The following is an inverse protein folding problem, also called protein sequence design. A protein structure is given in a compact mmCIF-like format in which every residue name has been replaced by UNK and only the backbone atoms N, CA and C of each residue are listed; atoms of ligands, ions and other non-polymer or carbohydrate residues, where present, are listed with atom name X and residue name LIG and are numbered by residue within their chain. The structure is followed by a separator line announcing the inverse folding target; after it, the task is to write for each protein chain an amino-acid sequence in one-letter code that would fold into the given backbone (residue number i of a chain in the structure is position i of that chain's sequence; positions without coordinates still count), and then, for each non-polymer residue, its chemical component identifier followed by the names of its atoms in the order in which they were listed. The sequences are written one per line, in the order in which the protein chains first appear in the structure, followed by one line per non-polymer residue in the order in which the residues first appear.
data_IF_880319497988
#
_entry.id   IF_880319497988
#
_cell.length_a   1.000
_cell.length_b   1.000
_cell.length_c   1.000
_cell.angle_alpha   90.00
_cell.angle_beta   90.00
_cell.angle_gamma   90.00
#
_symmetry.space_group_name_H-M   'P 1'
#
loop_
_entity.id
_entity.type
_entity.pdbx_description
1 polymer ?
#
# COMPACT_ATOMS: atom_id res chain seq x y z
N UNK A 1 -0.41 14.33 -19.45
CA UNK A 1 -0.13 13.50 -18.25
C UNK A 1 1.32 14.23 -17.49
N UNK A 2 1.85 15.08 -17.87
CA UNK A 2 3.22 15.72 -17.07
C UNK A 2 3.03 16.31 -15.78
N UNK A 3 2.08 17.12 -15.83
CA UNK A 3 1.85 18.06 -14.91
C UNK A 3 1.68 17.40 -13.76
N UNK A 4 0.94 16.06 -13.59
CA UNK A 4 0.69 15.43 -12.57
C UNK A 4 1.94 15.07 -11.77
N UNK A 5 2.89 14.27 -12.59
CA UNK A 5 4.36 14.19 -11.61
C UNK A 5 5.14 15.03 -11.36
N UNK A 6 4.57 16.07 -12.52
CA UNK A 6 5.85 17.47 -11.83
C UNK A 6 5.10 17.51 -10.35
N UNK A 7 3.92 18.12 -10.46
CA UNK A 7 3.49 18.73 -8.94
C UNK A 7 3.79 17.63 -7.87
N UNK A 8 3.60 16.25 -7.89
CA UNK A 8 3.90 15.25 -7.07
C UNK A 8 5.37 15.21 -6.47
N UNK A 9 6.56 15.49 -7.62
CA UNK A 9 7.64 15.45 -7.19
C UNK A 9 7.97 16.78 -6.55
N UNK A 10 7.03 17.92 -6.55
CA UNK A 10 7.64 19.14 -5.86
C UNK A 10 7.24 19.01 -4.86
N UNK A 11 6.15 18.46 -4.35
CA UNK A 11 4.84 18.92 -3.08
C UNK A 11 5.56 17.75 -2.10
N UNK A 12 6.24 16.60 -2.63
CA UNK A 12 6.71 15.79 -1.79
C UNK A 12 7.78 15.51 -0.73
N UNK A 13 8.76 16.49 -1.12
CA UNK A 13 9.43 16.24 0.11
C UNK A 13 9.14 17.47 0.97
N UNK A 14 8.04 18.31 1.09
CA UNK A 14 7.49 18.93 2.42
C UNK A 14 6.18 18.60 3.02
N UNK A 15 5.97 16.82 2.43
CA UNK A 15 4.59 15.92 2.73
C UNK A 15 5.56 15.25 3.45
N UNK A 16 4.37 15.09 4.65
CA UNK A 16 4.79 14.25 6.05
C UNK A 16 5.01 12.77 5.69
N UNK A 17 5.95 12.26 4.94
CA UNK A 17 5.95 11.16 4.70
C UNK A 17 4.96 9.84 4.74
N UNK A 18 3.83 10.18 4.89
CA UNK A 18 2.55 9.22 5.18
C UNK A 18 2.20 9.66 3.48
N UNK A 19 2.31 9.07 2.31
CA UNK A 19 1.43 8.76 1.00
C UNK A 19 -0.13 7.69 1.85
N UNK A 20 -1.02 8.77 1.53
CA UNK A 20 -2.55 8.35 1.77
C UNK A 20 -2.27 6.81 1.00
N UNK A 21 -3.02 5.63 1.34
CA UNK A 21 -3.30 4.70 0.98
C UNK A 21 -3.84 4.48 -0.38
N UNK A 22 -4.84 5.42 -0.66
CA UNK A 22 -5.97 5.81 -1.50
C UNK A 22 -5.02 6.46 -2.92
N UNK A 23 -4.04 7.51 -2.43
CA UNK A 23 -3.66 8.03 -3.66
C UNK A 23 -2.30 7.47 -4.52
N UNK A 24 -2.06 5.77 -3.51
CA UNK A 24 -0.87 5.36 -4.72
C UNK A 24 -1.75 4.88 -5.85
N UNK A 25 -0.80 4.66 -7.09
CA UNK A 25 -1.05 3.42 -7.96
C UNK A 25 -0.37 2.60 -8.02
N UNK A 26 -0.51 1.25 -7.94
CA UNK A 26 0.56 0.30 -8.68
C UNK A 26 1.70 -0.01 -8.09
N UNK A 27 1.95 -0.18 -6.93
CA UNK A 27 3.67 -0.23 -6.45
C UNK A 27 4.29 -1.18 -6.18
N UNK A 28 3.73 -2.49 -5.97
CA UNK A 28 4.36 -3.69 -5.84
C UNK A 28 4.30 -3.99 -4.32
N UNK A 29 4.74 -5.26 -3.85
CA UNK A 29 4.77 -6.00 -2.21
C UNK A 29 5.43 -4.93 -1.47
N UNK A 30 6.72 -4.14 -1.79
CA UNK A 30 7.23 -3.84 -0.78
C UNK A 30 7.16 -2.48 -0.41
N UNK A 31 6.53 -1.45 -1.55
CA UNK A 31 5.64 -0.27 -1.46
C UNK A 31 4.16 -0.68 0.10
N UNK A 32 3.57 -1.55 -0.60
CA UNK A 32 2.48 -1.88 0.60
C UNK A 32 2.48 -2.80 1.89
N UNK A 33 3.86 -2.65 2.36
CA UNK A 33 4.90 -3.41 3.48
C UNK A 33 5.43 -2.22 4.01
N UNK A 34 5.76 -0.95 3.22
CA UNK A 34 6.37 0.31 3.95
C UNK A 34 5.13 0.70 3.93
N UNK A 35 4.17 0.91 3.49
CA UNK A 35 3.20 1.59 4.18
C UNK A 35 2.35 1.58 5.16
N UNK A 36 2.06 0.11 5.56
CA UNK A 36 1.12 -0.62 6.80
C UNK A 36 2.20 -0.90 7.84
N UNK A 37 3.88 -0.56 7.59
CA UNK A 37 4.51 -0.82 8.45
C UNK A 37 4.64 -2.32 9.72
N UNK A 38 4.49 -1.67 10.82
CA UNK A 38 4.58 -2.65 12.10
C UNK A 38 3.01 -3.50 11.90
N UNK A 39 2.47 -2.53 11.22
CA UNK A 39 1.03 -3.36 11.32
C UNK A 39 0.80 -4.61 10.08
N UNK A 40 1.54 -4.65 8.97
CA UNK A 40 1.43 -5.06 8.01
C UNK A 40 1.60 -6.60 8.50
N UNK A 41 2.34 -7.12 9.23
CA UNK A 41 2.49 -8.48 10.31
C UNK A 41 0.63 -9.36 10.37
N UNK A 42 0.35 -7.65 11.49
CA UNK A 42 -1.04 -8.23 11.84
C UNK A 42 -2.24 -7.97 10.35
N UNK A 43 -1.90 -7.25 10.11
CA UNK A 43 -2.87 -7.86 8.84
C UNK A 43 -2.65 -8.80 7.59
N UNK A 44 -1.54 -9.41 7.56
CA UNK A 44 -1.36 -10.70 7.08
C UNK A 44 -2.14 -11.86 7.99
N UNK A 45 -1.63 -11.55 9.01
CA UNK A 45 -2.68 -13.06 10.17
C UNK A 45 -4.19 -13.25 9.87
N UNK A 46 -4.38 -11.88 9.88
CA UNK A 46 -6.25 -11.25 9.72
C UNK A 46 -6.89 -11.75 8.25
N UNK A 47 -5.73 -11.77 7.41
CA UNK A 47 -6.17 -12.06 5.88
C UNK A 47 -5.72 -13.63 5.73
N UNK A 48 -4.81 -14.10 6.79
CA UNK A 48 -5.25 -15.47 6.52
C UNK A 48 -6.45 -15.96 7.40
N UNK A 49 -7.14 -15.34 8.22
CA UNK A 49 -8.26 -15.92 8.89
C UNK A 49 -9.32 -15.90 8.00
N UNK A 50 -9.38 -14.48 7.43
CA UNK A 50 -10.85 -14.32 6.86
C UNK A 50 -10.61 -14.64 5.68
N UNK A 51 -9.32 -14.28 4.35
CA UNK A 51 -9.11 -14.91 2.95
C UNK A 51 -8.40 -15.34 2.68
N UNK A 52 -7.80 -16.67 3.12
CA UNK A 52 -7.13 -17.29 2.99
C UNK A 52 -6.70 -17.54 1.20
N UNK A 53 -7.47 -17.44 0.70
CA UNK A 53 -7.61 -17.85 -0.82
C UNK A 53 -7.31 -16.81 -1.74
N UNK A 54 -7.14 -15.56 -0.44
CA UNK A 54 -6.88 -13.83 -1.68
C UNK A 54 -7.38 -13.85 -2.13
N UNK A 55 -8.88 -13.81 -2.26
CA UNK A 55 -10.13 -13.45 -3.15
C UNK A 55 -9.88 -11.80 -3.81
N UNK A 56 -9.90 -11.16 -2.49
CA UNK A 56 -10.01 -9.83 -2.07
C UNK A 56 -8.95 -9.31 -2.83
N UNK A 57 -8.47 -9.36 -3.79
CA UNK A 57 -7.17 -8.81 -4.58
C UNK A 57 -6.86 -7.87 -4.93
N UNK A 58 -7.94 -7.01 -5.70
CA UNK A 58 -8.02 -5.85 -6.48
C UNK A 58 -8.04 -5.03 -5.29
N UNK A 59 -7.05 -4.25 -4.70
CA UNK A 59 -6.49 -3.56 -3.63
C UNK A 59 -5.26 -3.01 -3.48
N UNK A 60 -4.85 -2.48 -2.69
CA UNK A 60 -3.53 -2.17 -2.07
C UNK A 60 -2.88 -3.43 -0.85
N UNK A 61 -3.13 -4.56 -1.70
CA UNK A 61 -2.92 -5.84 -1.30
C UNK A 61 -2.17 -6.45 -0.08
N UNK A 62 -2.62 -7.00 0.67
CA UNK A 62 -2.16 -8.00 1.58
C UNK A 62 -1.85 -9.42 0.98
N UNK A 63 -0.80 -10.36 1.03
CA UNK A 63 -0.50 -11.29 1.39
C UNK A 63 -1.24 -12.24 2.45
N UNK A 64 -2.31 -13.15 2.93
CA UNK A 64 -2.43 -13.75 3.65
C UNK A 64 -1.20 -14.39 3.70
N UNK A 65 -0.79 -14.57 5.59
CA UNK A 65 0.27 -15.31 6.23
C UNK A 65 0.25 -16.63 5.83
N UNK A 66 1.27 -17.18 5.34
CA UNK A 66 1.27 -18.93 4.77
C UNK A 66 1.06 -19.63 5.79
#
# INVERSE_FOLDING_TARGET
MRAAVDYWDATHPSSAGGAYVNFMMDEGQERVRATYGPNYRRLTEVKAQYDPGNVFRINQNILPAG
#
